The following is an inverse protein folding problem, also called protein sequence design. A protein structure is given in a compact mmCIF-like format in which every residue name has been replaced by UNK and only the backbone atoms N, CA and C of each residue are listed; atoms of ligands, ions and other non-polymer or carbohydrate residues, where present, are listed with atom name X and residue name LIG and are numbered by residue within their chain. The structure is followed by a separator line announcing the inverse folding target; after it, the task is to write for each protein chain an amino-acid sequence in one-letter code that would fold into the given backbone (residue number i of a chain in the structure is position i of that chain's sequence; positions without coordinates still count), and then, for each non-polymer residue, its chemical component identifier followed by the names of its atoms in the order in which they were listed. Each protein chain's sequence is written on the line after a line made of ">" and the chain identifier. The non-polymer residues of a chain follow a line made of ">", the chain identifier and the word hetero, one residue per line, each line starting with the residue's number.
data_IF_255913718204
#
_entry.id   IF_255913718204
#
_cell.length_a   1.000
_cell.length_b   1.000
_cell.length_c   1.000
_cell.angle_alpha   90.00
_cell.angle_beta   90.00
_cell.angle_gamma   90.00
#
_symmetry.space_group_name_H-M   'P 1'
#
loop_
_entity.id
_entity.type
_entity.pdbx_description
1 polymer ?
#
# COMPACT_ATOMS: atom_id res chain seq x y z
N UNK A 1 21.76 -39.66 -81.69
CA UNK A 1 22.69 -39.33 -81.04
C UNK A 1 22.65 -39.03 -79.49
N UNK A 2 23.03 -39.91 -78.66
CA UNK A 2 22.94 -40.14 -77.20
C UNK A 2 23.36 -38.89 -76.25
N UNK A 3 22.64 -38.18 -75.56
CA UNK A 3 23.25 -37.18 -74.82
C UNK A 3 24.38 -37.90 -73.65
N UNK A 4 25.58 -37.72 -73.48
CA UNK A 4 26.20 -38.07 -72.42
C UNK A 4 25.59 -37.88 -71.09
N UNK A 5 25.47 -38.67 -70.15
CA UNK A 5 25.25 -38.73 -68.89
C UNK A 5 26.67 -38.48 -68.37
N UNK A 6 26.36 -37.79 -67.09
CA UNK A 6 27.31 -36.88 -66.23
C UNK A 6 27.63 -38.07 -65.45
N UNK A 7 28.46 -37.97 -64.92
CA UNK A 7 28.95 -39.76 -63.58
C UNK A 7 27.96 -38.06 -62.31
N UNK A 8 27.06 -38.75 -61.54
CA UNK A 8 26.59 -38.41 -60.34
C UNK A 8 27.59 -39.65 -59.31
N UNK A 9 28.25 -38.95 -58.42
CA UNK A 9 28.78 -39.58 -57.45
C UNK A 9 28.10 -39.77 -56.05
N UNK A 10 26.85 -41.23 -55.88
CA UNK A 10 26.06 -41.22 -55.50
C UNK A 10 27.11 -40.99 -53.80
N UNK A 11 27.31 -40.00 -53.11
CA UNK A 11 27.89 -40.70 -51.74
C UNK A 11 26.78 -40.26 -51.16
N UNK A 12 25.76 -41.43 -50.09
CA UNK A 12 24.66 -41.51 -49.74
C UNK A 12 23.02 -41.15 -50.22
N UNK A 13 22.29 -42.19 -50.50
CA UNK A 13 21.02 -42.11 -50.81
C UNK A 13 19.98 -41.06 -50.85
N UNK A 14 20.55 -40.76 -49.91
CA UNK A 14 19.29 -39.29 -49.37
C UNK A 14 20.03 -38.06 -50.11
N UNK A 15 20.66 -37.54 -50.80
CA UNK A 15 21.37 -36.61 -51.21
C UNK A 15 21.96 -36.33 -52.50
N UNK A 16 21.58 -36.55 -53.59
CA UNK A 16 21.93 -36.53 -54.62
C UNK A 16 22.45 -34.39 -54.73
N UNK A 17 23.77 -34.68 -54.46
CA UNK A 17 24.39 -33.49 -54.88
C UNK A 17 25.01 -33.27 -56.35
N UNK A 18 24.12 -32.47 -57.21
CA UNK A 18 24.35 -32.29 -59.05
C UNK A 18 25.66 -30.92 -58.61
N UNK A 19 26.90 -31.74 -58.77
CA UNK A 19 28.37 -30.81 -59.24
C UNK A 19 27.57 -30.20 -60.77
N UNK A 20 27.73 -28.94 -60.41
CA UNK A 20 27.25 -28.12 -61.68
C UNK A 20 29.10 -27.22 -61.46
N UNK A 21 29.47 -27.50 -62.60
CA UNK A 21 31.13 -26.52 -63.34
C UNK A 21 30.44 -24.68 -62.96
N UNK A 22 31.45 -24.24 -62.42
CA UNK A 22 31.34 -23.07 -62.14
C UNK A 22 31.04 -22.29 -63.52
N UNK A 23 30.93 -22.57 -64.48
CA UNK A 23 30.23 -21.69 -65.93
C UNK A 23 28.84 -21.76 -65.96
N UNK A 24 28.03 -23.14 -65.40
CA UNK A 24 26.96 -23.47 -65.56
C UNK A 24 26.22 -23.01 -64.00
N UNK A 25 26.88 -22.37 -62.96
CA UNK A 25 26.57 -21.62 -61.77
C UNK A 25 26.43 -20.51 -62.68
N UNK A 26 27.66 -19.39 -62.95
CA UNK A 26 27.37 -18.39 -63.37
C UNK A 26 26.54 -18.05 -64.35
N UNK A 27 26.26 -18.81 -65.33
CA UNK A 27 25.26 -18.69 -66.08
C UNK A 27 23.77 -18.48 -65.77
N UNK A 28 23.46 -19.35 -64.47
CA UNK A 28 22.29 -19.69 -63.97
C UNK A 28 21.87 -18.28 -63.29
N UNK A 29 23.10 -17.98 -62.66
CA UNK A 29 23.09 -16.47 -61.69
C UNK A 29 22.98 -15.12 -62.85
N UNK A 30 23.50 -15.22 -63.87
CA UNK A 30 23.17 -14.29 -65.10
C UNK A 30 21.75 -14.44 -65.23
N UNK A 31 21.28 -15.02 -65.59
CA UNK A 31 19.88 -15.49 -66.09
C UNK A 31 18.61 -14.93 -64.96
N UNK A 32 19.52 -15.86 -63.96
CA UNK A 32 18.31 -15.27 -62.31
C UNK A 32 18.27 -13.46 -62.31
N UNK A 33 19.81 -12.98 -62.22
CA UNK A 33 19.46 -11.68 -62.95
C UNK A 33 18.92 -11.03 -63.74
N UNK A 34 18.71 -11.37 -65.06
CA UNK A 34 18.26 -11.16 -66.31
C UNK A 34 16.57 -11.37 -65.72
N UNK A 35 16.41 -12.14 -65.22
CA UNK A 35 14.88 -12.78 -64.65
C UNK A 35 13.85 -11.65 -63.90
N UNK A 36 14.60 -11.41 -63.09
CA UNK A 36 14.58 -10.61 -62.07
C UNK A 36 14.44 -8.78 -62.12
N UNK A 37 15.64 -8.02 -63.13
CA UNK A 37 15.44 -7.39 -63.95
C UNK A 37 14.22 -7.13 -65.06
N UNK A 38 13.60 -7.70 -65.79
CA UNK A 38 12.48 -8.27 -66.40
C UNK A 38 11.13 -8.09 -65.41
N UNK A 39 11.39 -9.26 -64.44
CA UNK A 39 10.11 -9.10 -63.11
C UNK A 39 9.92 -7.59 -62.92
N UNK A 40 10.86 -7.22 -62.33
CA UNK A 40 11.10 -5.38 -61.83
C UNK A 40 10.66 -4.25 -62.83
N UNK A 41 11.05 -4.53 -64.07
CA UNK A 41 10.70 -3.43 -65.19
C UNK A 41 9.30 -4.00 -66.07
N UNK A 42 8.28 -5.25 -65.69
CA UNK A 42 6.98 -5.19 -65.72
C UNK A 42 6.34 -5.05 -64.62
N UNK A 43 6.30 -4.89 -63.07
CA UNK A 43 6.19 -4.58 -62.28
C UNK A 43 6.18 -2.83 -62.08
N UNK A 44 7.49 -2.23 -62.56
CA UNK A 44 7.59 -0.50 -63.11
C UNK A 44 6.77 -0.41 -64.04
N UNK A 45 6.42 -1.19 -64.77
CA UNK A 45 5.28 -0.79 -65.91
C UNK A 45 3.28 -1.08 -65.03
N UNK A 46 3.95 -2.09 -64.80
CA UNK A 46 2.08 -2.36 -64.23
C UNK A 46 1.50 -1.24 -63.17
N UNK A 47 2.44 -0.83 -62.07
CA UNK A 47 2.50 0.43 -61.25
C UNK A 47 3.74 1.43 -61.75
N UNK A 48 2.78 2.57 -62.39
CA UNK A 48 3.99 3.34 -62.47
C UNK A 48 5.28 3.79 -61.62
N UNK A 49 6.25 4.04 -62.35
CA UNK A 49 7.66 4.41 -61.46
C UNK A 49 7.03 5.18 -60.36
N UNK A 50 6.47 5.96 -60.14
CA UNK A 50 5.82 6.91 -59.19
C UNK A 50 4.99 6.11 -58.19
N UNK A 51 4.30 5.06 -58.27
CA UNK A 51 2.93 4.11 -57.38
C UNK A 51 4.38 3.27 -57.19
N UNK A 52 4.78 2.38 -57.70
CA UNK A 52 5.63 1.43 -57.07
C UNK A 52 6.68 2.08 -55.92
N UNK A 53 7.49 3.37 -56.73
CA UNK A 53 8.44 3.67 -55.32
C UNK A 53 8.06 4.12 -54.18
N UNK A 54 6.53 4.29 -54.06
CA UNK A 54 5.67 4.95 -53.02
C UNK A 54 5.28 3.66 -51.95
N UNK A 55 5.04 2.82 -52.52
CA UNK A 55 4.61 1.25 -52.50
C UNK A 55 5.91 0.77 -51.30
N UNK A 56 7.05 0.76 -52.09
CA UNK A 56 8.10 0.89 -51.12
C UNK A 56 8.48 1.74 -50.24
N UNK A 57 8.51 2.52 -50.42
CA UNK A 57 8.44 4.00 -48.96
C UNK A 57 8.05 3.23 -47.73
N UNK A 58 6.48 2.92 -48.24
CA UNK A 58 5.56 2.88 -47.23
C UNK A 58 5.72 1.47 -46.66
N UNK A 59 6.02 0.40 -47.39
CA UNK A 59 6.49 -0.70 -46.78
C UNK A 59 7.26 -0.52 -45.76
N UNK A 60 8.65 0.15 -45.95
CA UNK A 60 9.67 0.60 -44.85
C UNK A 60 9.23 1.06 -44.15
N UNK A 61 8.57 2.00 -43.95
CA UNK A 61 7.75 2.89 -42.93
C UNK A 61 6.82 1.90 -41.48
N UNK A 62 6.39 1.03 -42.45
CA UNK A 62 5.48 0.18 -41.95
C UNK A 62 6.30 -1.18 -41.20
N UNK A 63 7.68 -1.48 -41.89
CA UNK A 63 8.68 -2.41 -41.81
C UNK A 63 9.10 -1.79 -39.53
N UNK A 64 9.23 -0.45 -40.06
CA UNK A 64 10.27 0.54 -38.69
C UNK A 64 8.91 0.61 -38.02
N UNK A 65 7.76 0.84 -38.35
CA UNK A 65 6.66 0.75 -37.59
C UNK A 65 6.30 -0.40 -36.56
N UNK A 66 6.67 -1.71 -36.91
CA UNK A 66 6.22 -2.63 -36.52
C UNK A 66 7.24 -2.87 -35.58
N UNK A 67 8.88 -2.99 -36.07
CA UNK A 67 9.83 -3.02 -35.63
C UNK A 67 9.47 -1.93 -33.64
N UNK A 68 9.19 -0.93 -33.81
CA UNK A 68 8.81 -0.09 -32.81
C UNK A 68 7.80 -0.61 -31.71
N UNK A 69 7.18 -1.25 -32.29
CA UNK A 69 6.10 -1.66 -31.59
C UNK A 69 6.47 -3.05 -30.72
N UNK A 70 7.45 -3.84 -31.38
CA UNK A 70 7.74 -5.26 -30.97
C UNK A 70 8.62 -4.70 -29.75
N UNK A 71 9.40 -3.97 -29.70
CA UNK A 71 9.98 -3.34 -28.73
C UNK A 71 9.69 -2.58 -27.36
N UNK A 72 8.10 -2.05 -27.79
CA UNK A 72 7.21 -1.34 -26.78
C UNK A 72 6.46 -2.92 -26.16
N UNK A 73 5.98 -3.60 -26.98
CA UNK A 73 5.64 -5.08 -26.59
C UNK A 73 6.58 -5.58 -25.21
N UNK A 74 7.87 -5.62 -25.75
CA UNK A 74 8.92 -6.23 -25.08
C UNK A 74 9.02 -5.17 -23.81
N UNK A 75 9.01 -3.67 -24.11
CA UNK A 75 9.26 -2.89 -22.66
C UNK A 75 7.94 -3.39 -21.60
N UNK A 76 6.73 -3.17 -21.85
CA UNK A 76 5.75 -3.39 -21.40
C UNK A 76 5.21 -4.90 -20.90
N UNK A 77 5.88 -6.51 -21.14
CA UNK A 77 6.25 -7.50 -20.82
C UNK A 77 7.39 -7.45 -19.74
N UNK A 78 8.74 -6.66 -20.15
CA UNK A 78 9.14 -6.10 -18.81
C UNK A 78 8.53 -5.45 -17.45
N UNK A 79 7.96 -4.30 -17.61
CA UNK A 79 6.73 -4.13 -17.09
C UNK A 79 5.93 -4.81 -16.44
N UNK A 80 4.99 -5.53 -16.82
CA UNK A 80 3.98 -6.41 -16.33
C UNK A 80 5.06 -7.58 -14.88
N UNK A 81 6.15 -7.60 -15.75
CA UNK A 81 6.61 -8.97 -14.91
C UNK A 81 7.59 -7.83 -13.34
N UNK A 82 7.74 -6.64 -13.49
CA UNK A 82 7.80 -6.23 -12.30
C UNK A 82 6.63 -5.84 -11.52
N UNK A 83 5.58 -5.39 -12.26
CA UNK A 83 4.47 -5.24 -11.38
C UNK A 83 3.97 -6.11 -10.85
N UNK A 84 4.12 -7.81 -11.42
CA UNK A 84 4.06 -9.01 -10.79
C UNK A 84 4.44 -9.39 -9.73
N UNK A 85 5.69 -9.17 -9.21
CA UNK A 85 7.02 -9.16 -8.99
C UNK A 85 6.51 -8.16 -7.53
N UNK A 86 5.97 -7.45 -7.32
CA UNK A 86 6.00 -6.07 -6.56
C UNK A 86 4.21 -6.80 -5.43
N UNK A 87 3.71 -7.31 -6.42
CA UNK A 87 2.18 -7.73 -5.72
C UNK A 87 2.52 -9.34 -4.99
N UNK A 88 3.87 -9.73 -5.35
CA UNK A 88 3.76 -10.97 -4.99
C UNK A 88 4.52 -10.87 -3.52
N UNK A 89 5.24 -9.84 -3.47
CA UNK A 89 6.06 -9.17 -2.50
C UNK A 89 4.37 -9.07 -1.11
N UNK A 90 3.92 -7.88 -1.96
CA UNK A 90 2.55 -7.37 -1.33
C UNK A 90 1.96 -8.53 -0.74
N UNK A 91 1.70 -9.29 -1.44
CA UNK A 91 0.65 -10.44 -0.70
C UNK A 91 1.23 -10.86 0.51
N UNK A 92 2.84 -11.20 0.07
CA UNK A 92 3.53 -11.98 1.24
C UNK A 92 3.95 -11.26 2.44
N UNK A 93 3.31 -10.10 2.78
CA UNK A 93 3.53 -9.22 3.38
C UNK A 93 2.51 -9.28 3.76
N UNK A 94 1.24 -9.10 3.39
CA UNK A 94 -0.58 -9.23 4.19
C UNK A 94 -1.04 -10.67 4.36
N UNK A 95 -0.30 -11.85 3.80
CA UNK A 95 -0.75 -13.01 4.40
C UNK A 95 0.30 -13.14 6.11
N UNK A 96 1.33 -12.76 6.05
CA UNK A 96 2.36 -12.48 7.43
C UNK A 96 1.62 -11.89 8.08
N UNK A 97 1.12 -10.51 8.00
CA UNK A 97 0.17 -10.09 8.87
C UNK A 97 -0.91 -10.58 9.54
N UNK A 98 -1.81 -11.09 8.61
CA UNK A 98 -2.85 -11.73 8.34
C UNK A 98 -2.44 -12.90 9.68
N UNK A 99 -1.14 -13.72 9.26
CA UNK A 99 -1.08 -14.87 10.44
C UNK A 99 -0.71 -14.30 11.89
N UNK A 100 0.17 -13.02 11.80
CA UNK A 100 0.11 -12.28 12.88
C UNK A 100 -0.90 -11.54 13.82
N UNK A 101 -2.34 -11.44 12.86
CA UNK A 101 -3.45 -11.53 13.46
C UNK A 101 -4.54 -12.11 14.28
N UNK A 102 -4.10 -13.50 12.89
CA UNK A 102 -4.66 -14.83 13.88
C UNK A 102 -4.03 -15.04 15.18
N UNK A 103 -2.91 -14.94 15.10
CA UNK A 103 -1.87 -15.89 16.37
C UNK A 103 -2.56 -14.66 17.68
N UNK A 104 -2.36 -13.42 17.59
CA UNK A 104 -2.58 -12.53 18.51
C UNK A 104 -4.23 -12.64 18.92
N UNK A 105 -5.10 -12.45 18.06
CA UNK A 105 -6.54 -13.16 17.87
C UNK A 105 -6.87 -14.19 18.94
N UNK A 106 -6.26 -15.44 19.03
CA UNK A 106 -5.96 -16.63 19.44
C UNK A 106 -5.51 -16.45 20.93
N UNK A 107 -4.12 -15.54 21.31
CA UNK A 107 -3.76 -15.06 22.55
C UNK A 107 -4.66 -14.52 23.53
N UNK A 108 -5.60 -13.60 22.66
CA UNK A 108 -6.44 -12.81 23.51
C UNK A 108 -7.64 -13.51 24.21
N UNK A 109 -8.08 -14.57 22.38
CA UNK A 109 -9.25 -15.28 23.11
C UNK A 109 -8.57 -16.37 24.43
N UNK A 110 -7.92 -16.72 24.90
CA UNK A 110 -7.10 -17.53 25.53
C UNK A 110 -7.35 -16.48 27.04
N UNK A 111 -6.63 -15.47 27.01
CA UNK A 111 -6.65 -14.31 27.93
C UNK A 111 -8.28 -14.09 28.30
N UNK A 112 -8.98 -13.91 27.27
CA UNK A 112 -10.13 -13.34 27.91
C UNK A 112 -11.18 -15.17 28.68
N UNK A 113 -10.88 -16.16 28.34
CA UNK A 113 -11.18 -17.49 28.70
C UNK A 113 -10.36 -17.52 30.17
N UNK A 114 -9.70 -17.07 30.32
CA UNK A 114 -8.36 -16.79 31.63
C UNK A 114 -9.29 -16.46 32.34
N UNK A 115 -10.01 -14.69 32.02
CA UNK A 115 -10.13 -13.64 32.86
C UNK A 115 -11.74 -13.71 33.50
N UNK A 116 -12.46 -14.66 32.48
CA UNK A 116 -13.72 -15.18 32.51
C UNK A 116 -13.89 -16.36 33.94
N UNK A 117 -12.91 -17.49 33.56
CA UNK A 117 -12.55 -18.79 34.14
C UNK A 117 -11.88 -17.77 35.66
N UNK A 118 -11.67 -16.58 35.99
CA UNK A 118 -11.35 -15.91 37.53
C UNK A 118 -12.53 -15.93 38.24
N UNK A 119 -12.15 -16.67 40.07
CA UNK A 119 -13.04 -16.89 40.76
C UNK A 119 -12.66 -15.35 41.94
N UNK A 120 -13.73 -14.87 42.29
CA UNK A 120 -13.83 -14.25 43.65
C UNK A 120 -14.47 -15.09 44.67
N UNK A 121 -13.67 -14.38 45.69
CA UNK A 121 -14.05 -14.52 47.04
C UNK A 121 -15.03 -13.54 47.42
N UNK A 122 -16.58 -14.57 47.49
CA UNK A 122 -17.55 -13.52 47.76
C UNK A 122 -18.28 -14.10 48.81
N UNK A 123 -19.18 -13.52 49.78
CA UNK A 123 -20.65 -14.06 50.73
C UNK A 123 -21.20 -15.43 50.40
N UNK A 124 -21.06 -15.72 49.08
CA UNK A 124 -21.94 -16.72 48.62
C UNK A 124 -20.68 -18.04 48.15
N UNK A 125 -19.38 -18.14 48.46
CA UNK A 125 -18.11 -18.72 48.05
C UNK A 125 -17.10 -18.18 46.71
N UNK A 126 -17.42 -18.79 45.59
CA UNK A 126 -15.96 -18.58 44.70
C UNK A 126 -16.93 -18.81 43.78
N UNK A 127 -17.05 -17.17 43.12
CA UNK A 127 -17.95 -17.27 42.62
C UNK A 127 -17.61 -16.18 41.16
N UNK A 128 -17.46 -17.16 39.79
CA UNK A 128 -16.98 -15.99 38.58
C UNK A 128 -17.81 -14.90 38.71
N UNK A 129 -17.23 -13.96 37.74
CA UNK A 129 -17.77 -12.45 37.12
C UNK A 129 -19.08 -12.60 36.58
N UNK A 130 -19.68 -13.27 35.63
CA UNK A 130 -20.84 -13.85 34.90
C UNK A 130 -21.75 -14.37 36.21
N UNK A 131 -21.34 -15.31 37.02
CA UNK A 131 -22.33 -15.71 38.00
C UNK A 131 -22.43 -14.60 39.18
N UNK A 132 -21.58 -13.38 39.53
CA UNK A 132 -21.82 -12.33 40.36
C UNK A 132 -22.86 -11.55 39.16
N UNK A 133 -22.39 -11.39 38.12
CA UNK A 133 -23.35 -10.27 37.15
C UNK A 133 -25.24 -10.86 37.12
N UNK A 134 -24.92 -12.34 36.91
CA UNK A 134 -26.66 -13.19 37.03
C UNK A 134 -26.92 -12.27 38.36
N UNK A 135 -26.36 -12.75 40.00
CA UNK A 135 -26.94 -12.28 40.91
C UNK A 135 -27.16 -11.03 41.08
N UNK A 136 -26.84 -10.15 40.46
CA UNK A 136 -26.69 -8.87 40.49
C UNK A 136 -28.08 -8.34 39.63
N UNK A 137 -27.75 -8.74 38.14
CA UNK A 137 -29.33 -8.73 37.22
C UNK A 137 -30.72 -9.11 37.74
N UNK A 138 -30.61 -10.08 38.80
CA UNK A 138 -31.75 -11.32 39.83
C UNK A 138 -31.83 -10.25 40.83
N UNK A 139 -31.32 -9.82 41.56
CA UNK A 139 -31.31 -8.79 42.42
C UNK A 139 -31.38 -7.22 42.23
N UNK A 140 -30.96 -6.43 40.95
CA UNK A 140 -31.20 -5.02 40.94
C UNK A 140 -32.26 -4.22 40.97
N UNK A 141 -33.16 -4.73 41.00
CA UNK A 141 -34.87 -4.06 41.33
C UNK A 141 -35.29 -4.40 42.70
N UNK A 142 -34.63 -5.26 42.81
CA UNK A 142 -34.76 -5.38 45.03
C UNK A 142 -33.78 -4.80 45.85
N UNK A 143 -32.53 -4.29 44.93
CA UNK A 143 -31.79 -3.19 45.96
C UNK A 143 -31.63 -2.09 46.20
N UNK A 144 -32.22 -2.18 47.69
CA UNK A 144 -32.56 -0.82 48.45
C UNK A 144 -31.55 0.04 48.60
N UNK A 145 -30.37 -0.68 48.54
CA UNK A 145 -28.56 0.12 48.80
C UNK A 145 -27.86 0.25 47.52
N UNK A 146 -26.97 1.57 47.64
CA UNK A 146 -26.30 1.72 46.46
C UNK A 146 -25.61 0.50 46.32
N UNK A 147 -25.90 0.22 44.39
CA UNK A 147 -25.19 -1.17 44.04
C UNK A 147 -23.77 -1.28 44.50
N UNK A 148 -22.90 -0.26 44.44
CA UNK A 148 -21.67 0.00 45.07
C UNK A 148 -21.51 -1.07 46.41
N UNK A 149 -22.12 -0.36 47.72
CA UNK A 149 -21.91 -0.52 49.01
C UNK A 149 -22.34 -2.40 49.12
N UNK A 150 -23.85 -2.82 47.95
CA UNK A 150 -24.15 -4.40 48.33
C UNK A 150 -22.65 -4.90 47.25
N UNK A 151 -21.75 -4.23 46.27
CA UNK A 151 -20.69 -5.14 46.09
C UNK A 151 -19.68 -4.85 46.84
N UNK A 152 -19.67 -4.13 48.01
CA UNK A 152 -18.71 -4.01 48.88
C UNK A 152 -19.18 -5.13 49.91
N UNK A 153 -19.93 -5.22 50.43
CA UNK A 153 -20.61 -6.82 51.18
C UNK A 153 -20.41 -7.97 50.31
N UNK A 154 -20.77 -7.45 49.51
CA UNK A 154 -20.62 -9.21 48.90
C UNK A 154 -18.86 -9.82 48.88
N UNK A 155 -18.39 -8.63 48.29
CA UNK A 155 -16.36 -9.20 47.99
C UNK A 155 -15.92 -8.35 49.08
N UNK A 156 -16.36 -8.81 50.97
CA UNK A 156 -15.63 -8.36 51.66
C UNK A 156 -15.10 -7.17 51.73
N UNK A 157 -15.48 -6.25 51.27
CA UNK A 157 -14.32 -4.67 50.93
C UNK A 157 -13.13 -5.14 50.46
N UNK A 158 -12.90 -5.71 49.42
CA UNK A 158 -11.56 -5.98 48.56
C UNK A 158 -11.25 -4.99 47.61
N UNK A 159 -11.34 -4.02 47.57
CA UNK A 159 -10.76 -3.09 46.55
C UNK A 159 -10.76 -3.48 45.45
N UNK A 160 -10.03 -4.21 44.87
CA UNK A 160 -9.45 -4.95 43.43
C UNK A 160 -10.55 -5.41 42.82
N UNK A 161 -11.52 -6.39 44.04
CA UNK A 161 -12.04 -7.16 43.38
C UNK A 161 -13.32 -6.25 43.16
N UNK A 162 -13.73 -5.22 43.90
CA UNK A 162 -14.69 -4.37 43.73
C UNK A 162 -14.74 -3.56 42.40
N UNK A 163 -13.30 -2.77 42.05
CA UNK A 163 -13.36 -2.14 41.34
C UNK A 163 -13.54 -3.06 39.97
N UNK A 164 -12.95 -4.35 39.90
CA UNK A 164 -13.15 -4.78 38.63
C UNK A 164 -14.68 -5.48 38.01
N UNK A 165 -14.98 -6.11 38.95
CA UNK A 165 -16.60 -6.17 38.94
C UNK A 165 -17.36 -5.02 38.71
N UNK A 166 -17.41 -3.73 39.59
CA UNK A 166 -18.01 -2.70 39.27
C UNK A 166 -17.60 -2.46 38.29
N UNK A 167 -16.63 -2.03 37.22
CA UNK A 167 -16.18 -2.23 35.89
C UNK A 167 -17.36 -2.80 34.82
N UNK A 168 -17.15 -3.88 35.01
CA UNK A 168 -17.85 -5.14 34.23
C UNK A 168 -19.44 -4.86 34.34
N UNK A 169 -20.29 -4.31 35.47
CA UNK A 169 -21.28 -3.88 35.80
C UNK A 169 -21.65 -2.78 34.95
N UNK A 170 -20.88 -2.10 34.60
CA UNK A 170 -21.01 -0.65 34.04
C UNK A 170 -21.42 0.48 35.43
N UNK A 171 -21.32 -0.06 36.78
CA UNK A 171 -20.97 0.71 37.83
C UNK A 171 -20.00 1.74 38.09
N UNK A 172 -19.77 2.28 37.33
CA UNK A 172 -18.63 3.42 37.31
C UNK A 172 -19.30 4.69 38.14
N UNK A 173 -18.15 5.25 39.10
CA UNK A 173 -18.34 6.08 39.64
C UNK A 173 -18.52 7.77 38.95
N UNK A 174 -19.51 8.24 38.17
CA UNK A 174 -19.50 9.66 38.09
C UNK A 174 -19.28 10.40 39.40
N UNK A 175 -17.71 10.43 39.90
CA UNK A 175 -17.56 11.48 40.69
C UNK A 175 -16.21 11.80 40.39
N UNK A 176 -15.52 13.18 40.31
CA UNK A 176 -14.69 13.56 40.23
C UNK A 176 -13.40 12.79 41.26
N UNK A 177 -12.19 13.10 40.97
CA UNK A 177 -10.72 12.58 41.70
C UNK A 177 -10.78 13.27 43.67
N UNK A 178 -10.98 12.72 44.07
CA UNK A 178 -10.90 13.20 45.54
C UNK A 178 -8.68 13.48 45.55
N UNK A 179 -8.44 14.40 45.59
CA UNK A 179 -7.04 14.82 45.76
C UNK A 179 -6.94 14.89 47.74
N UNK A 180 -5.49 14.44 47.74
CA UNK A 180 -5.52 14.35 49.18
C UNK A 180 -5.15 15.84 49.67
N UNK A 181 -5.32 16.29 50.61
CA UNK A 181 -4.57 17.68 50.97
C UNK A 181 -4.25 17.24 52.34
N UNK A 182 -2.98 17.61 53.34
CA UNK A 182 -2.03 17.36 54.25
C UNK A 182 -2.40 17.82 55.71
N UNK A 183 -1.42 17.22 56.46
CA UNK A 183 -0.87 17.40 57.46
C UNK A 183 -1.89 17.94 59.04
N UNK A 184 -1.28 17.61 60.39
CA UNK A 184 0.20 17.16 60.82
C UNK A 184 -0.11 16.55 62.05
N UNK A 185 1.02 15.69 62.39
CA UNK A 185 1.52 14.53 63.36
C UNK A 185 1.33 14.48 64.34
N UNK A 186 1.95 13.98 65.88
CA UNK A 186 2.77 13.19 65.99
C UNK A 186 2.55 12.18 66.75
N UNK A 187 3.57 10.83 66.86
CA UNK A 187 3.84 10.22 67.71
C UNK A 187 3.95 8.65 67.70
N UNK A 188 4.80 7.96 67.18
CA UNK A 188 5.31 6.37 68.41
C UNK A 188 5.38 5.07 66.74
N UNK A 189 6.92 5.05 66.84
CA UNK A 189 7.64 4.11 65.71
C UNK A 189 7.70 2.56 66.37
N UNK A 190 8.46 1.62 65.68
CA UNK A 190 9.11 1.76 64.21
C UNK A 190 8.51 -0.12 63.89
N UNK A 191 8.89 -0.45 62.63
CA UNK A 191 8.93 -1.54 62.04
C UNK A 191 9.75 -1.15 60.12
N UNK A 192 10.66 -1.81 60.08
CA UNK A 192 11.53 -2.43 58.43
C UNK A 192 10.94 -3.21 58.19
N UNK A 193 10.32 -3.00 56.38
CA UNK A 193 9.84 -4.10 56.05
C UNK A 193 10.50 -3.98 54.36
N UNK A 194 11.88 -4.34 54.27
CA UNK A 194 12.33 -4.26 52.54
C UNK A 194 11.29 -5.25 52.20
N UNK A 195 11.59 -5.27 50.32
CA UNK A 195 11.25 -6.21 49.41
C UNK A 195 10.22 -5.75 48.67
N UNK A 196 9.82 -5.12 47.48
CA UNK A 196 10.99 -5.06 46.20
C UNK A 196 10.77 -4.12 45.41
N UNK A 197 12.07 -3.88 45.18
CA UNK A 197 12.28 -2.83 44.22
C UNK A 197 13.31 -3.48 42.77
N UNK A 198 12.13 -4.68 42.94
CA UNK A 198 12.91 -5.21 41.35
C UNK A 198 12.35 -5.12 40.31
N UNK A 199 11.10 -4.98 40.11
CA UNK A 199 10.19 -4.95 38.72
C UNK A 199 9.63 -4.02 38.34
N UNK A 200 9.93 -2.49 39.07
CA UNK A 200 9.78 -1.36 38.10
C UNK A 200 10.51 -0.82 37.60
N UNK A 201 11.89 -1.24 37.44
CA UNK A 201 13.11 -0.71 36.67
C UNK A 201 13.33 -1.38 35.22
N UNK A 202 12.40 -2.68 34.97
CA UNK A 202 12.59 -3.20 33.69
C UNK A 202 11.31 -2.91 32.90
N UNK A 203 10.31 -2.75 33.06
CA UNK A 203 9.27 -1.81 32.40
C UNK A 203 9.21 -0.44 31.88
N UNK A 204 9.88 0.50 32.91
CA UNK A 204 10.34 1.71 32.31
C UNK A 204 11.51 2.03 31.22
N UNK A 205 12.17 0.68 31.53
CA UNK A 205 13.38 0.44 29.92
C UNK A 205 12.74 -0.44 29.08
N UNK A 206 12.00 -0.99 28.81
CA UNK A 206 11.63 -1.26 27.67
C UNK A 206 10.49 -0.59 27.16
N UNK A 207 9.65 0.39 27.35
CA UNK A 207 8.96 1.46 26.85
C UNK A 207 9.69 2.94 26.35
N UNK A 208 11.10 2.94 27.31
CA UNK A 208 11.58 4.17 26.66
C UNK A 208 12.68 3.21 25.42
N UNK A 209 12.75 2.33 25.31
CA UNK A 209 13.47 1.52 24.57
C UNK A 209 12.55 1.40 22.66
N UNK A 210 11.07 1.22 22.88
CA UNK A 210 10.31 1.14 22.22
C UNK A 210 9.50 2.90 21.56
N UNK A 211 9.59 3.56 22.61
CA UNK A 211 9.40 5.22 22.08
C UNK A 211 10.69 5.51 21.65
N UNK A 212 12.32 5.60 21.81
CA UNK A 212 12.90 5.60 21.34
C UNK A 212 13.87 5.05 19.57
N UNK A 213 13.11 3.60 19.41
CA UNK A 213 12.89 2.94 18.21
C UNK A 213 11.95 3.84 17.24
N UNK A 214 10.76 4.19 17.90
CA UNK A 214 9.75 4.79 16.71
C UNK A 214 10.39 6.56 16.64
N UNK A 215 10.75 6.74 17.71
CA UNK A 215 11.29 8.40 16.92
C UNK A 215 12.91 7.70 16.55
N UNK A 216 13.28 6.90 16.25
CA UNK A 216 14.33 6.78 15.12
C UNK A 216 13.67 6.24 13.87
N UNK A 217 12.61 5.67 13.36
CA UNK A 217 11.77 5.31 12.04
C UNK A 217 11.36 6.34 11.94
N UNK A 218 10.89 7.74 12.97
CA UNK A 218 9.94 8.71 12.02
C UNK A 218 10.96 9.49 12.03
N UNK A 219 12.06 9.75 12.18
CA UNK A 219 13.43 10.75 12.05
C UNK A 219 14.10 10.28 10.55
N UNK A 220 14.01 8.61 10.25
CA UNK A 220 14.98 8.15 9.11
C UNK A 220 13.56 8.38 7.93
N UNK A 221 12.21 7.56 7.81
CA UNK A 221 10.67 8.01 7.32
C UNK A 221 11.26 9.49 6.59
N UNK A 222 11.32 11.02 7.85
CA UNK A 222 11.34 12.01 7.45
C UNK A 222 12.50 12.24 6.54
N UNK A 223 13.55 11.82 6.66
CA UNK A 223 14.84 11.86 5.75
C UNK A 223 14.74 11.31 4.82
N UNK A 224 14.22 10.02 3.96
CA UNK A 224 13.87 9.71 2.99
C UNK A 224 12.61 9.89 2.23
N UNK A 225 11.86 10.70 2.96
CA UNK A 225 10.89 11.76 2.15
C UNK A 225 11.70 12.62 1.79
N UNK A 226 12.26 13.70 2.45
CA UNK A 226 13.15 14.71 2.06
C UNK A 226 13.91 14.40 0.91
N UNK A 227 14.79 13.09 1.28
CA UNK A 227 15.16 13.04 -0.39
C UNK A 227 14.57 12.44 -1.46
N UNK A 228 13.63 11.96 -1.27
CA UNK A 228 12.84 11.34 -2.43
C UNK A 228 12.31 13.30 -2.61
N UNK A 229 11.64 13.92 -2.50
CA UNK A 229 10.72 15.27 -2.63
C UNK A 229 12.33 16.30 -3.31
N UNK A 230 13.45 16.24 -3.21
CA UNK A 230 14.71 16.57 -4.13
C UNK A 230 14.82 15.97 -4.78
N UNK A 231 14.87 14.51 -5.31
CA UNK A 231 14.94 14.01 -6.64
C UNK A 231 13.83 14.47 -7.37
N UNK A 232 12.69 14.35 -7.22
CA UNK A 232 11.52 14.59 -7.72
C UNK A 232 11.13 16.45 -8.16
N UNK A 233 11.98 16.92 -7.28
CA UNK A 233 12.15 18.54 -7.97
C UNK A 233 12.97 18.60 -9.18
N UNK A 234 14.31 17.78 -8.90
CA UNK A 234 15.28 18.11 -9.99
C UNK A 234 14.82 17.12 -10.97
N UNK A 235 14.22 15.76 -11.21
CA UNK A 235 13.43 15.23 -12.13
C UNK A 235 12.58 16.52 -13.02
N UNK A 236 11.38 17.62 -12.11
CA UNK A 236 10.99 18.17 -12.97
C UNK A 236 11.45 19.60 -13.16
N UNK A 237 12.67 20.04 -12.89
CA UNK A 237 13.00 21.13 -13.19
C UNK A 237 13.98 20.79 -14.18
N UNK A 238 14.41 19.56 -14.72
CA UNK A 238 15.05 19.01 -16.17
C UNK A 238 14.10 18.84 -17.41
N UNK A 239 12.66 18.82 -16.99
CA UNK A 239 11.91 18.91 -18.38
C UNK A 239 12.15 19.58 -19.29
N UNK A 240 11.88 20.03 -20.39
CA UNK A 240 11.77 21.12 -21.37
C UNK A 240 9.84 21.18 -21.58
N UNK A 241 9.30 22.11 -20.65
CA UNK A 241 8.06 22.22 -20.49
C UNK A 241 7.89 22.59 -22.01
N UNK A 242 8.40 23.62 -22.90
CA UNK A 242 8.17 23.73 -24.14
C UNK A 242 7.67 22.89 -25.41
N UNK A 243 8.71 21.74 -24.91
CA UNK A 243 8.35 20.81 -25.94
C UNK A 243 7.65 19.46 -25.94
N UNK A 244 7.29 19.65 -24.41
CA UNK A 244 5.92 18.91 -23.83
C UNK A 244 4.56 19.19 -24.50
N UNK A 245 4.71 21.03 -24.25
CA UNK A 245 3.54 21.53 -24.44
C UNK A 245 3.17 21.55 -26.32
N UNK A 246 4.20 21.56 -26.49
CA UNK A 246 3.86 21.20 -28.45
C UNK A 246 3.28 19.98 -28.64
N UNK A 247 4.04 19.25 -27.82
CA UNK A 247 3.67 17.44 -27.99
C UNK A 247 2.56 17.12 -27.55
N UNK A 248 1.55 17.78 -26.66
CA UNK A 248 0.76 17.89 -26.27
C UNK A 248 -0.69 18.47 -26.76
N UNK A 249 -0.27 19.90 -27.66
CA UNK A 249 -1.00 20.37 -28.01
C UNK A 249 -1.75 21.60 -27.10
N UNK A 250 -1.09 21.47 -25.78
CA UNK A 250 -1.51 22.59 -24.70
C UNK A 250 -0.45 23.92 -24.63
N UNK A 251 -0.74 24.51 -23.58
CA UNK A 251 -0.22 25.65 -22.98
C UNK A 251 1.53 25.45 -22.15
N UNK A 252 2.51 25.53 -22.13
CA UNK A 252 3.64 25.61 -21.31
C UNK A 252 3.30 25.42 -20.00
N UNK A 253 2.33 26.32 -19.23
CA UNK A 253 1.37 26.54 -18.16
C UNK A 253 0.80 24.78 -17.91
N UNK A 254 -0.18 25.20 -18.79
CA UNK A 254 -0.39 23.09 -19.02
C UNK A 254 0.00 22.18 -18.79
N UNK A 255 0.84 22.14 -19.27
CA UNK A 255 2.04 21.04 -19.59
C UNK A 255 2.68 20.88 -17.91
N UNK A 256 3.06 22.05 -17.51
CA UNK A 256 3.12 22.44 -16.13
C UNK A 256 2.41 21.26 -15.70
N UNK A 257 1.54 22.13 -15.25
CA UNK A 257 0.50 21.67 -14.50
C UNK A 257 -0.24 20.08 -14.52
N UNK A 258 -0.06 19.24 -15.62
CA UNK A 258 -0.36 18.09 -15.67
C UNK A 258 0.64 17.54 -15.27
N UNK A 259 2.06 17.67 -15.48
CA UNK A 259 3.34 16.99 -15.16
C UNK A 259 3.18 17.20 -13.57
N UNK A 260 3.19 18.51 -13.00
CA UNK A 260 2.85 17.87 -11.77
C UNK A 260 1.50 17.03 -10.72
N UNK A 261 0.64 17.28 -11.79
CA UNK A 261 -0.45 16.52 -11.26
C UNK A 261 -0.02 14.78 -11.14
N UNK A 262 0.48 14.45 -12.11
CA UNK A 262 1.21 13.03 -12.22
C UNK A 262 2.00 13.01 -11.12
N UNK A 263 2.55 13.89 -11.09
CA UNK A 263 3.64 13.42 -10.30
C UNK A 263 3.59 13.58 -8.84
N UNK A 264 2.41 14.14 -8.15
CA UNK A 264 1.65 14.26 -7.04
C UNK A 264 0.81 12.97 -6.85
N UNK A 265 0.03 12.40 -8.39
CA UNK A 265 -0.42 10.96 -8.00
C UNK A 265 0.24 10.12 -7.76
N UNK A 266 1.49 9.69 -8.31
CA UNK A 266 2.44 8.82 -8.00
C UNK A 266 3.26 8.63 -7.04
N UNK A 267 2.70 9.56 -6.01
CA UNK A 267 3.40 9.21 -4.40
C UNK A 267 2.32 9.20 -3.83
N UNK A 268 2.49 7.83 -2.93
CA UNK A 268 0.88 7.07 -1.83
C UNK A 268 0.49 8.56 -1.20
N UNK A 269 -0.62 7.97 -1.08
CA UNK A 269 -1.42 9.67 -0.62
C UNK A 269 -0.93 9.82 0.64
N UNK A 270 -0.53 10.92 1.02
CA UNK A 270 0.14 11.92 2.15
C UNK A 270 -1.28 12.83 2.03
N UNK A 271 -1.96 13.08 2.50
CA UNK A 271 -3.14 13.99 3.23
C UNK A 271 -2.51 15.41 2.29
N UNK A 272 -3.83 15.32 1.70
CA UNK A 272 -4.17 17.15 0.41
C UNK A 272 -3.29 18.02 1.28
N UNK A 273 -2.81 18.59 -0.13
CA UNK A 273 -2.11 19.97 0.31
C UNK A 273 -3.24 21.16 0.64
N UNK A 274 -2.89 21.79 2.01
CA UNK A 274 -3.46 23.09 2.17
C UNK A 274 -3.87 23.64 1.01
N UNK A 275 -4.98 23.99 -0.05
CA UNK A 275 -4.96 25.05 -0.68
C UNK A 275 -5.34 26.47 0.05
N UNK A 276 -5.15 27.72 -0.85
CA UNK A 276 -5.40 28.71 -0.01
C UNK A 276 -7.12 29.34 0.31
N UNK A 277 -6.39 29.73 1.51
CA UNK A 277 -7.65 30.28 2.18
C UNK A 277 -8.91 31.20 1.55
N UNK A 278 -9.88 30.80 1.42
CA UNK A 278 -10.98 31.60 0.72
C UNK A 278 -11.75 31.57 2.40
N UNK A 279 -11.55 32.40 2.89
CA UNK A 279 -12.61 32.97 4.06
C UNK A 279 -13.91 32.76 4.33
N UNK A 280 -13.72 31.59 5.00
CA UNK A 280 -15.03 31.28 5.94
C UNK A 280 -14.67 30.31 7.17
N UNK A 281 -13.54 30.11 7.93
CA UNK A 281 -13.13 29.50 9.41
C UNK A 281 -12.87 30.62 10.12
N UNK A 282 -14.57 31.36 10.75
CA UNK A 282 -14.50 31.99 11.87
C UNK A 282 -16.17 32.34 12.42
N UNK A 283 -17.17 31.94 10.94
CA UNK A 283 -18.57 31.94 11.55
C UNK A 283 -18.91 31.38 12.43
N UNK A 284 -18.95 31.98 13.72
CA UNK A 284 -19.82 30.66 14.68
C UNK A 284 -21.21 30.18 14.23
N UNK A 285 -21.72 28.89 14.67
CA UNK A 285 -23.01 28.26 14.24
C UNK A 285 -23.89 29.12 14.49
N UNK A 286 -24.15 30.22 15.18
CA UNK A 286 -24.84 31.32 15.14
C UNK A 286 -25.12 32.07 14.12
N UNK A 287 -24.12 32.46 13.30
CA UNK A 287 -24.30 33.27 11.60
C UNK A 287 -24.60 32.50 10.65
N UNK A 288 -23.95 31.61 10.73
CA UNK A 288 -24.43 30.28 9.85
C UNK A 288 -26.22 30.61 9.64
N UNK A 289 -26.61 30.24 11.08
CA UNK A 289 -28.32 30.45 10.57
C UNK A 289 -28.93 31.75 10.69
N UNK A 290 -28.04 32.53 10.89
CA UNK A 290 -28.58 33.89 11.09
C UNK A 290 -28.75 34.45 9.29
N UNK A 291 -27.32 34.22 8.91
CA UNK A 291 -27.16 33.91 7.26
C UNK A 291 -27.92 33.07 6.28
N UNK A 292 -28.54 32.04 6.83
CA UNK A 292 -29.37 30.97 6.05
C UNK A 292 -30.97 31.37 6.17
N UNK A 293 -31.30 31.95 7.34
CA UNK A 293 -32.35 33.34 7.52
C UNK A 293 -32.64 34.53 6.34
N UNK A 294 -31.51 35.36 6.63
CA UNK A 294 -31.76 36.23 5.60
C UNK A 294 -31.99 36.12 4.30
N UNK A 295 -31.06 35.05 3.92
CA UNK A 295 -31.66 34.45 2.51
C UNK A 295 -32.77 34.16 2.02
N UNK A 296 -33.72 33.35 3.68
CA UNK A 296 -34.90 33.26 3.45
C UNK A 296 -36.04 34.37 3.59
N UNK A 297 -35.68 34.63 4.45
CA UNK A 297 -36.78 36.09 4.15
C UNK A 297 -36.20 37.72 3.11
N UNK A 298 -35.28 36.96 2.58
CA UNK A 298 -34.91 38.22 1.60
C UNK A 298 -34.94 39.82 1.92
N UNK A 299 -34.31 40.08 2.49
CA UNK A 299 -33.19 40.84 2.60
C UNK A 299 -32.06 40.87 2.32
#
# INVERSE_FOLDING_TARGET
>A
MGRPGRPAKLRDARFVGVFMEGEVLRRIDEKGIERSEFIRGAVEMALSADSLTEVLREKERLREEVKALRRECELKDRRIRELERELERSRGIIAEMGGELVRHSEKVKKLREKVDARKYRTSFGYLTLEEIKRIYEERKDTLTTNPLNWLSAVLYDNPIAIREVAEALGLQNSSSPLTPSPTPSPVSAPAVVIVDAVEDAVEDAAENAENAENAEKERTERMLKARGARRHRRMIEELDFKALAKEWGCSEEEARRIVAERFASSSPPSSPPSSPSSETEGMNSSELIRRARSILEGY
#
